data_IF_312513349359
#
_entry.id   IF_312513349359
#
_cell.length_a   1.000
_cell.length_b   1.000
_cell.length_c   1.000
_cell.angle_alpha   90.00
_cell.angle_beta   90.00
_cell.angle_gamma   90.00
#
_symmetry.space_group_name_H-M   'P 1'
#
loop_
_entity.id
_entity.type
_entity.pdbx_description
1 polymer ?
#
# COMPACT_ATOMS: atom_id res chain seq x y z
N UNK A 1 -14.71 -2.10 -12.09
CA UNK A 1 -14.09 -0.95 -11.23
C UNK A 1 -15.18 -0.22 -10.23
N UNK A 2 -16.58 -0.33 -10.02
CA UNK A 2 -17.12 0.19 -8.94
C UNK A 2 -17.08 -0.66 -7.61
N UNK A 3 -16.90 -2.29 -7.79
CA UNK A 3 -16.48 -3.16 -6.97
C UNK A 3 -15.28 -3.03 -6.43
N UNK A 4 -14.21 -2.65 -7.41
CA UNK A 4 -12.88 -2.50 -6.26
C UNK A 4 -12.75 -1.44 -5.61
N UNK A 5 -13.23 -0.21 -5.73
CA UNK A 5 -13.47 1.21 -5.29
C UNK A 5 -14.33 0.70 -4.21
N UNK A 6 -15.24 -0.11 -3.65
CA UNK A 6 -15.84 -0.49 -2.92
C UNK A 6 -15.14 -1.41 -2.53
N UNK A 7 -14.44 -2.20 -2.28
CA UNK A 7 -13.53 -2.99 -1.76
C UNK A 7 -12.66 -2.07 -0.87
N UNK A 8 -11.51 -1.10 -1.52
CA UNK A 8 -11.24 -0.18 -1.34
C UNK A 8 -11.36 0.80 -0.01
N UNK A 9 -12.42 1.52 -0.26
CA UNK A 9 -13.33 2.06 0.46
C UNK A 9 -12.80 1.00 1.84
N UNK A 10 -14.04 -0.08 1.81
CA UNK A 10 -13.50 -1.10 2.99
C UNK A 10 -13.06 -0.97 3.86
N UNK A 11 -11.20 -1.33 3.19
CA UNK A 11 -10.49 -2.05 3.25
C UNK A 11 -9.91 -0.30 4.51
N UNK A 12 -10.10 1.06 3.99
CA UNK A 12 -9.72 2.38 4.25
C UNK A 12 -10.36 2.33 5.46
N UNK A 13 -11.95 2.22 5.65
CA UNK A 13 -12.98 1.98 6.77
C UNK A 13 -12.11 1.23 7.50
N UNK A 14 -12.27 -0.05 7.62
CA UNK A 14 -12.26 -1.43 8.50
C UNK A 14 -10.86 -0.79 9.13
N UNK A 15 -9.96 -0.53 8.30
CA UNK A 15 -8.38 -0.29 9.36
C UNK A 15 -7.85 0.99 9.78
N UNK A 16 -8.94 2.14 9.38
CA UNK A 16 -8.88 3.27 10.13
C UNK A 16 -9.63 3.26 11.91
N UNK A 17 -11.17 2.54 11.21
CA UNK A 17 -11.83 1.81 12.54
C UNK A 17 -11.01 1.06 13.67
N UNK A 18 -10.42 0.18 13.05
CA UNK A 18 -9.57 -1.08 13.93
C UNK A 18 -8.42 -0.40 14.34
N UNK A 19 -7.67 0.57 13.64
CA UNK A 19 -6.68 1.01 14.33
C UNK A 19 -6.69 2.47 15.42
N UNK A 20 -7.95 2.75 14.76
CA UNK A 20 -8.50 4.14 16.34
C UNK A 20 -8.68 3.26 17.67
N UNK A 21 -9.65 1.91 17.38
CA UNK A 21 -9.92 1.53 18.65
C UNK A 21 -8.37 0.76 19.06
N UNK A 22 -7.30 -0.04 18.58
CA UNK A 22 -6.74 -0.42 19.46
C UNK A 22 -5.44 0.97 19.76
N UNK A 23 -5.44 1.99 19.02
CA UNK A 23 -4.73 3.06 19.40
C UNK A 23 -5.86 3.32 21.34
N UNK A 24 -6.92 4.33 21.08
CA UNK A 24 -7.22 4.23 22.68
C UNK A 24 -7.33 2.84 23.50
N UNK A 25 -6.89 1.84 23.16
CA UNK A 25 -6.84 1.04 24.09
C UNK A 25 -5.32 0.51 24.32
N UNK A 26 -4.15 0.61 23.69
CA UNK A 26 -3.34 0.49 23.93
C UNK A 26 -2.06 1.24 23.32
N UNK A 27 -2.05 2.54 23.10
CA UNK A 27 -1.57 3.73 22.77
C UNK A 27 -0.86 3.67 21.31
N UNK A 28 -0.08 5.00 21.03
CA UNK A 28 0.87 4.91 20.30
C UNK A 28 2.02 4.20 20.29
N UNK A 29 2.20 2.81 20.28
CA UNK A 29 3.05 1.85 20.25
C UNK A 29 3.48 0.91 19.05
N UNK A 30 2.98 1.00 18.06
CA UNK A 30 2.68 0.00 16.55
C UNK A 30 4.48 -0.63 16.21
N UNK A 31 5.16 0.63 16.24
CA UNK A 31 6.15 -0.01 15.70
C UNK A 31 7.14 -0.79 16.69
N UNK A 32 7.27 -0.34 17.69
CA UNK A 32 7.68 -0.74 18.89
C UNK A 32 7.59 -2.62 19.42
N UNK A 33 6.04 -2.47 19.07
CA UNK A 33 5.29 -3.75 19.44
C UNK A 33 5.76 -4.90 17.98
N UNK A 34 5.37 -4.57 16.87
CA UNK A 34 5.66 -4.87 15.53
C UNK A 34 7.05 -5.53 15.56
N UNK A 35 8.25 -4.66 15.89
CA UNK A 35 9.25 -5.33 15.76
C UNK A 35 9.93 -6.13 17.04
N UNK A 36 9.18 -5.72 17.80
CA UNK A 36 9.81 -6.56 19.20
C UNK A 36 9.05 -8.17 19.12
N UNK A 37 7.89 -8.41 18.47
CA UNK A 37 7.20 -9.38 18.14
C UNK A 37 8.23 -10.49 17.28
N UNK A 38 8.34 -9.62 16.25
CA UNK A 38 9.43 -10.20 14.92
C UNK A 38 10.80 -10.69 16.03
N UNK A 39 11.56 -9.79 16.63
CA UNK A 39 12.47 -10.30 17.69
C UNK A 39 12.60 -11.45 18.22
N UNK A 40 11.36 -11.45 18.90
CA UNK A 40 10.67 -12.66 20.00
C UNK A 40 10.75 -14.54 19.39
N UNK A 41 10.39 -14.35 17.82
CA UNK A 41 10.48 -15.45 16.91
C UNK A 41 9.40 -16.16 17.54
N UNK A 42 8.14 -15.63 18.10
CA UNK A 42 7.03 -16.50 18.07
C UNK A 42 5.93 -16.53 17.24
N UNK A 43 4.98 -17.02 16.97
CA UNK A 43 3.93 -16.96 16.12
C UNK A 43 3.18 -15.40 15.93
N UNK A 44 3.46 -14.36 16.65
CA UNK A 44 3.02 -12.89 15.95
C UNK A 44 3.77 -12.26 15.26
N UNK A 45 5.54 -12.89 15.98
CA UNK A 45 6.92 -12.15 15.04
C UNK A 45 6.95 -12.62 13.55
N UNK A 46 5.99 -14.51 13.57
CA UNK A 46 5.71 -14.85 12.37
C UNK A 46 5.29 -14.31 11.25
N UNK A 47 3.97 -13.95 11.40
CA UNK A 47 3.25 -12.88 11.09
C UNK A 47 3.69 -11.19 10.69
N UNK A 48 4.30 -11.06 11.67
CA UNK A 48 4.69 -9.76 11.48
C UNK A 48 5.79 -9.65 10.27
N UNK A 49 7.10 -10.46 10.32
CA UNK A 49 8.21 -10.45 9.17
C UNK A 49 7.28 -10.64 8.24
N UNK A 50 6.19 -12.11 7.67
CA UNK A 50 5.42 -11.97 6.92
C UNK A 50 4.80 -10.51 5.83
N UNK A 51 4.15 -10.07 6.80
CA UNK A 51 3.14 -8.71 6.42
C UNK A 51 3.96 -7.55 6.00
N UNK A 52 5.40 -7.74 6.88
CA UNK A 52 6.91 -6.84 6.54
C UNK A 52 6.78 -7.23 5.10
N UNK A 53 6.85 -8.13 4.54
CA UNK A 53 7.99 -8.84 3.47
C UNK A 53 6.99 -8.01 2.54
N UNK A 54 5.73 -8.04 3.07
CA UNK A 54 4.80 -7.63 1.87
C UNK A 54 4.97 -6.13 1.50
N UNK A 55 4.79 -5.14 2.45
CA UNK A 55 5.08 -3.90 2.60
C UNK A 55 6.07 -3.26 2.37
N UNK A 56 7.52 -4.25 2.10
CA UNK A 56 8.67 -3.44 1.30
C UNK A 56 8.01 -4.18 0.00
N UNK A 57 7.78 -4.98 -0.70
CA UNK A 57 6.78 -5.35 -1.54
C UNK A 57 6.29 -4.31 -1.95
N UNK A 58 5.12 -3.60 -1.74
CA UNK A 58 3.95 -2.30 -1.57
C UNK A 58 5.03 -0.88 -1.88
N UNK A 59 6.43 -0.87 -1.38
CA UNK A 59 7.21 0.03 -0.94
C UNK A 59 7.88 0.16 -2.36
N UNK A 60 7.86 -0.81 -2.82
CA UNK A 60 9.21 -1.01 -4.08
C UNK A 60 8.10 -1.16 -5.17
N UNK A 61 6.95 -1.69 -5.22
CA UNK A 61 6.23 -1.39 -6.65
C UNK A 61 5.59 0.14 -6.58
N UNK A 62 5.74 0.72 -5.48
CA UNK A 62 4.83 2.38 -5.91
C UNK A 62 6.32 3.07 -5.86
N UNK A 63 7.73 2.72 -5.35
CA UNK A 63 8.57 3.61 -6.29
C UNK A 63 8.49 3.26 -7.55
N UNK A 64 9.00 2.01 -8.10
CA UNK A 64 8.87 1.49 -9.60
C UNK A 64 7.98 2.18 -10.43
N UNK A 65 6.67 2.42 -10.01
CA UNK A 65 5.38 2.51 -10.70
C UNK A 65 5.48 3.95 -10.98
N UNK A 66 6.46 4.68 -9.73
CA UNK A 66 6.76 6.27 -10.20
C UNK A 66 7.76 6.72 -10.24
N UNK A 67 8.20 5.84 -11.47
CA UNK A 67 9.69 5.76 -12.23
C UNK A 67 10.91 5.75 -11.43
N UNK A 68 10.89 5.32 -10.00
CA UNK A 68 12.11 5.90 -8.77
C UNK A 68 12.40 7.60 -8.84
N UNK A 69 11.55 8.24 -8.93
CA UNK A 69 11.67 9.84 -9.20
C UNK A 69 11.67 9.86 -7.71
N UNK A 70 12.53 10.97 -6.70
CA UNK A 70 12.38 11.47 -5.79
C UNK A 70 10.97 11.53 -4.89
N UNK A 71 10.10 11.73 -5.88
CA UNK A 71 8.27 11.80 -5.35
C UNK A 71 8.21 10.23 -5.24
N UNK A 72 8.31 9.31 -6.02
CA UNK A 72 8.57 7.88 -6.21
C UNK A 72 8.89 7.17 -4.88
N UNK A 73 10.09 7.47 -4.70
CA UNK A 73 10.87 7.45 -3.77
C UNK A 73 10.22 7.28 -1.94
N UNK A 74 10.28 8.86 -2.01
CA UNK A 74 9.19 9.13 -0.99
C UNK A 74 7.64 8.61 -1.08
N UNK A 75 6.89 8.21 -1.96
CA UNK A 75 5.48 7.68 -1.81
C UNK A 75 6.07 6.23 -1.29
N UNK A 76 6.82 5.46 -2.00
CA UNK A 76 7.09 3.93 -1.34
C UNK A 76 7.91 3.61 -0.36
N UNK A 77 8.32 4.98 1.22
CA UNK A 77 8.34 4.69 1.98
C UNK A 77 7.27 5.42 2.56
N UNK A 78 6.36 5.99 2.26
CA UNK A 78 5.07 6.02 3.11
C UNK A 78 4.21 4.83 2.40
N UNK A 79 4.13 4.28 1.56
CA UNK A 79 3.60 3.01 1.49
C UNK A 79 4.90 1.66 2.32
N UNK A 80 5.26 1.87 2.32
CA UNK A 80 6.06 0.73 3.60
C UNK A 80 5.31 1.28 5.36
N UNK A 81 4.91 2.10 5.25
CA UNK A 81 4.76 2.56 6.87
C UNK A 81 3.35 2.95 6.95
N UNK A 82 2.52 3.12 5.82
CA UNK A 82 1.25 3.14 5.77
C UNK A 82 0.56 2.42 5.30
N UNK A 83 0.98 0.94 5.01
CA UNK A 83 0.65 -0.07 4.62
C UNK A 83 -0.78 -0.10 3.22
N UNK A 84 -1.70 -0.94 4.26
CA UNK A 84 -3.35 -1.33 3.77
C UNK A 84 -3.92 0.21 3.67
N UNK A 85 -3.83 0.59 4.89
CA UNK A 85 -4.46 2.40 4.63
C UNK A 85 -3.91 3.25 3.23
N UNK A 86 -2.82 3.23 3.60
CA UNK A 86 -2.27 4.12 2.05
C UNK A 86 -2.40 3.27 0.95
N UNK A 87 -2.35 2.37 0.68
CA UNK A 87 -2.55 1.61 -0.59
C UNK A 87 -3.81 1.50 -1.00
N UNK A 88 -4.93 1.28 0.00
CA UNK A 88 -6.29 1.45 -0.36
C UNK A 88 -6.69 2.68 -0.91
N UNK A 89 -5.92 4.06 -0.08
CA UNK A 89 -6.24 5.73 -0.48
C UNK A 89 -5.83 5.38 -1.68
N UNK A 90 -4.25 4.91 -2.04
CA UNK A 90 -3.65 5.51 -2.87
C UNK A 90 -4.09 4.63 -4.59
N UNK A 91 -4.58 3.80 -4.30
CA UNK A 91 -5.02 2.83 -5.62
C UNK A 91 -6.44 3.46 -5.78
N UNK A 92 -7.50 4.23 -4.67
CA UNK A 92 -8.16 4.80 -5.11
C UNK A 92 -8.63 5.99 -5.81
N UNK A 93 -7.06 6.73 -5.34
CA UNK A 93 -6.48 7.75 -5.98
C UNK A 93 -6.77 7.65 -8.03
N UNK A 94 -5.67 6.75 -7.90
CA UNK A 94 -5.10 6.30 -9.29
C UNK A 94 -6.14 5.69 -9.91
N UNK A 95 -7.39 5.01 -9.40
CA UNK A 95 -8.50 4.59 -10.17
C UNK A 95 -9.43 5.56 -11.00
N UNK A 96 -9.07 7.31 -10.08
CA UNK A 96 -10.15 8.10 -11.09
C UNK A 96 -9.21 9.02 -11.52
N UNK A 97 -8.02 9.07 -11.07
CA UNK A 97 -6.61 9.42 -11.62
C UNK A 97 -6.61 9.60 -13.92
N UNK A 98 -6.62 7.66 -13.52
CA UNK A 98 -6.60 6.91 -14.68
C UNK A 98 -7.99 6.60 -15.27
N UNK A 99 -8.84 6.97 -15.14
CA UNK A 99 -10.66 6.79 -15.61
C UNK A 99 -10.04 5.50 -15.70
N UNK A 100 -9.94 4.72 -14.37
CA UNK A 100 -10.52 3.14 -14.29
C UNK A 100 -9.22 2.00 -14.96
N UNK A 101 -8.42 2.87 -16.05
CA UNK A 101 -7.48 1.93 -16.85
C UNK A 101 -6.38 1.65 -16.15
N UNK A 102 -7.02 -0.17 -15.88
CA UNK A 102 -5.85 -0.89 -14.97
C UNK A 102 -4.22 -0.82 -15.30
N UNK A 103 -3.71 -1.06 -16.63
CA UNK A 103 -2.71 -0.50 -17.19
C UNK A 103 -1.92 0.32 -16.55
N UNK A 104 -2.24 1.75 -16.78
CA UNK A 104 -1.61 2.81 -16.56
C UNK A 104 -1.94 2.73 -15.20
N UNK A 105 -3.02 1.87 -13.77
CA UNK A 105 -2.75 2.11 -12.52
C UNK A 105 -1.89 0.83 -11.75
N UNK A 106 -1.51 0.35 -12.55
CA UNK A 106 -0.61 -1.00 -12.40
C UNK A 106 0.76 -0.84 -12.43
N UNK A 107 1.22 0.24 -13.86
CA UNK A 107 2.33 -0.29 -14.78
C UNK A 107 2.73 1.12 -14.52
N UNK A 108 2.16 2.07 -13.88
CA UNK A 108 2.28 3.69 -14.33
C UNK A 108 2.05 4.04 -15.60
N UNK A 109 1.90 5.89 -15.36
CA UNK A 109 1.67 6.12 -17.15
C UNK A 109 2.18 5.60 -18.20
N UNK A 110 3.42 5.86 -18.01
CA UNK A 110 4.53 5.87 -18.73
C UNK A 110 4.62 4.37 -19.76
N UNK A 111 4.79 3.55 -18.63
CA UNK A 111 4.80 2.37 -19.28
C UNK A 111 3.26 1.77 -20.18
N UNK A 112 2.43 1.90 -18.96
CA UNK A 112 0.98 2.06 -20.12
C UNK A 112 0.65 2.42 -21.69
N UNK A 113 1.42 3.65 -21.63
CA UNK A 113 1.54 4.03 -22.74
C UNK A 113 2.59 3.70 -24.07
N UNK A 114 4.07 2.96 -23.64
CA UNK A 114 4.33 2.30 -24.54
C UNK A 114 3.85 1.19 -24.90
N UNK A 115 3.14 0.46 -23.71
CA UNK A 115 2.33 -0.95 -24.48
C UNK A 115 1.07 -0.69 -25.29
N UNK A 116 0.72 0.80 -25.44
CA UNK A 116 -0.68 1.11 -26.44
C UNK A 116 0.40 1.30 -27.90
N UNK A 117 1.87 1.91 -27.83
CA UNK A 117 2.14 2.09 -29.44
C UNK A 117 2.90 0.87 -30.19
N UNK A 118 3.35 -0.22 -28.94
CA UNK A 118 3.62 -1.53 -29.45
C UNK A 118 2.62 -2.00 -29.99
N UNK A 119 1.15 -2.10 -30.08
CA UNK A 119 0.15 -2.77 -30.37
C UNK A 119 -0.85 -2.30 -31.50
N UNK A 120 -0.14 -1.10 -32.10
CA UNK A 120 -0.67 -0.17 -33.21
C UNK A 120 0.53 -0.34 -34.44
#
# INVERSE_FOLDING_TARGET
MVWFRAFLITCTLSILVYTGVTISAHGWNLLPIFFGDMAAMAWPGQFNFDFFTFLLLSGLWTAWRNDFTLGGLALGLVAVFGGMLFLSIYLMILSFQHGGEIDAMILGARRAGARSTSRS
#
